data_IF_425321765061
#
_entry.id   IF_425321765061
#
_cell.length_a   1.000
_cell.length_b   1.000
_cell.length_c   1.000
_cell.angle_alpha   90.00
_cell.angle_beta   90.00
_cell.angle_gamma   90.00
#
_symmetry.space_group_name_H-M   'P 1'
#
loop_
_entity.id
_entity.type
_entity.pdbx_description
1 polymer ?
#
# COMPACT_ATOMS: atom_id res chain seq x y z
N UNK A 1 -4.25 20.28 -21.24
CA UNK A 1 -4.11 19.25 -21.08
C UNK A 1 -4.55 18.66 -19.46
N UNK A 2 -5.21 17.40 -19.62
CA UNK A 2 -5.84 16.78 -18.37
C UNK A 2 -4.74 16.53 -17.38
N UNK A 3 -4.60 16.91 -16.12
CA UNK A 3 -3.88 16.28 -14.98
C UNK A 3 -4.22 15.17 -14.98
N UNK A 4 -3.18 14.19 -14.98
CA UNK A 4 -3.11 13.02 -15.09
C UNK A 4 -3.58 12.40 -13.33
N UNK A 5 -4.81 11.62 -13.34
CA UNK A 5 -5.10 11.45 -11.34
C UNK A 5 -3.46 10.75 -11.35
N UNK A 6 -2.79 10.98 -10.25
CA UNK A 6 -1.76 10.09 -9.48
C UNK A 6 -2.05 9.11 -8.70
N UNK A 7 -1.56 7.69 -9.60
CA UNK A 7 -2.38 6.65 -8.54
C UNK A 7 -1.28 6.14 -7.51
N UNK A 8 -1.92 6.29 -6.36
CA UNK A 8 -0.77 6.08 -4.85
C UNK A 8 -1.25 4.71 -4.45
N UNK A 9 -0.06 4.30 -4.65
CA UNK A 9 -0.06 2.47 -4.20
C UNK A 9 0.39 2.55 -3.04
N UNK A 10 0.19 2.25 -1.54
CA UNK A 10 0.32 1.83 -0.24
C UNK A 10 0.64 0.44 -0.56
N UNK A 11 2.14 -0.16 -0.07
CA UNK A 11 3.19 -0.71 0.12
C UNK A 11 3.65 -1.16 1.74
N UNK A 12 2.13 -2.02 2.32
CA UNK A 12 2.21 -2.87 3.76
C UNK A 12 2.89 -4.26 3.74
N UNK A 13 3.33 -4.47 5.02
CA UNK A 13 2.92 -6.32 5.45
C UNK A 13 2.87 -6.17 7.12
N UNK A 14 2.38 -6.95 7.74
CA UNK A 14 2.31 -7.60 9.16
C UNK A 14 3.75 -7.97 9.79
N UNK A 15 4.54 -8.16 8.84
CA UNK A 15 5.71 -8.64 10.02
C UNK A 15 7.33 -7.60 9.13
N UNK A 16 8.32 -7.59 10.64
CA UNK A 16 9.23 -6.96 9.85
C UNK A 16 10.52 -7.97 9.00
N UNK A 17 10.84 -7.56 8.12
CA UNK A 17 11.80 -8.60 6.96
C UNK A 17 10.56 -9.20 5.69
N UNK A 18 9.59 -8.94 5.92
CA UNK A 18 8.32 -9.71 4.78
C UNK A 18 9.43 -8.89 3.31
N UNK A 19 10.21 -8.03 2.97
CA UNK A 19 10.98 -7.74 2.04
C UNK A 19 10.04 -6.23 1.21
N UNK A 20 9.33 -6.04 2.14
CA UNK A 20 8.71 -4.89 1.36
C UNK A 20 9.38 -3.51 0.54
N UNK A 21 10.53 -2.81 1.02
CA UNK A 21 11.57 -2.14 0.62
C UNK A 21 11.84 -3.09 -0.53
N UNK A 22 12.39 -3.97 -0.89
CA UNK A 22 12.73 -4.35 -1.41
C UNK A 22 12.09 -5.08 -2.93
N UNK A 23 10.56 -5.15 -2.44
CA UNK A 23 9.74 -5.41 -3.27
C UNK A 23 9.21 -4.14 -3.91
N UNK A 24 8.88 -3.16 -3.14
CA UNK A 24 8.63 -1.83 -3.43
C UNK A 24 9.54 -1.07 -4.07
N UNK A 25 11.05 -0.95 -4.23
CA UNK A 25 12.41 -0.54 -4.85
C UNK A 25 12.47 -1.56 -6.48
N UNK A 26 12.18 -2.77 -6.44
CA UNK A 26 12.06 -3.37 -7.80
C UNK A 26 10.59 -2.91 -8.09
N UNK A 27 10.02 -2.79 -7.90
CA UNK A 27 8.69 -2.44 -8.56
C UNK A 27 8.62 -1.07 -9.35
N UNK A 28 9.62 0.37 -8.31
CA UNK A 28 9.78 0.86 -9.02
C UNK A 28 10.31 1.39 -9.70
N UNK A 29 11.58 0.63 -9.97
CA UNK A 29 12.31 0.12 -10.92
C UNK A 29 11.86 -0.40 -12.28
N UNK A 30 10.96 -1.45 -11.78
CA UNK A 30 10.24 -2.04 -13.66
C UNK A 30 9.39 -0.86 -13.92
N UNK A 31 8.23 -0.49 -13.37
CA UNK A 31 7.55 0.72 -13.86
C UNK A 31 8.76 2.05 -14.78
N UNK A 32 9.64 2.15 -14.08
CA UNK A 32 10.10 3.59 -14.90
C UNK A 32 10.61 2.75 -15.65
N UNK A 33 11.43 2.17 -16.11
CA UNK A 33 11.64 1.34 -17.10
C UNK A 33 10.98 0.98 -18.42
N UNK A 34 9.52 0.70 -17.88
CA UNK A 34 8.23 0.60 -18.90
C UNK A 34 7.77 1.84 -19.12
N UNK A 35 8.52 3.31 -18.60
CA UNK A 35 8.28 4.52 -19.08
C UNK A 35 6.96 5.64 -18.50
N UNK A 36 6.87 4.65 -16.84
CA UNK A 36 5.85 5.65 -16.23
C UNK A 36 6.96 6.38 -15.42
N UNK A 37 6.66 7.39 -15.31
CA UNK A 37 7.05 8.60 -14.35
C UNK A 37 6.50 7.85 -12.66
N UNK A 38 7.43 7.00 -11.77
CA UNK A 38 7.38 6.69 -10.55
C UNK A 38 7.80 7.47 -9.77
N UNK A 39 7.19 7.74 -8.42
CA UNK A 39 7.84 8.50 -7.17
C UNK A 39 7.70 7.52 -6.31
N UNK A 40 9.03 7.05 -5.44
CA UNK A 40 9.12 6.84 -3.97
C UNK A 40 9.30 6.88 -3.15
N UNK A 41 8.02 6.51 -2.03
CA UNK A 41 8.17 7.55 -0.72
C UNK A 41 8.67 6.15 0.52
N UNK A 42 9.36 6.79 1.18
CA UNK A 42 9.74 5.58 1.94
C UNK A 42 9.06 6.40 3.18
N UNK A 43 7.96 6.14 3.78
CA UNK A 43 7.51 6.17 4.95
C UNK A 43 8.10 5.37 6.40
N UNK A 44 8.74 4.52 6.38
CA UNK A 44 9.10 3.10 7.43
C UNK A 44 10.39 4.78 8.04
N UNK A 45 9.80 5.18 8.74
CA UNK A 45 10.76 6.95 9.42
C UNK A 45 11.64 5.86 10.32
N UNK A 46 11.51 5.15 11.17
CA UNK A 46 12.24 4.44 12.25
C UNK A 46 14.02 3.45 11.46
N UNK A 47 13.19 3.56 9.99
CA UNK A 47 14.24 2.36 8.98
C UNK A 47 14.36 2.82 8.00
N UNK A 48 14.04 3.79 7.40
CA UNK A 48 14.49 4.31 5.96
C UNK A 48 15.38 3.67 5.24
N UNK A 49 15.38 2.52 4.64
CA UNK A 49 16.31 1.71 3.90
C UNK A 49 15.80 2.06 1.84
N UNK A 50 14.99 2.36 1.77
CA UNK A 50 14.50 2.19 0.19
C UNK A 50 15.33 2.74 -0.44
N UNK A 51 16.33 3.97 -0.47
CA UNK A 51 17.46 4.64 -1.32
C UNK A 51 18.79 3.06 -1.33
N UNK A 52 18.77 2.39 -0.64
CA UNK A 52 19.65 1.54 -0.94
C UNK A 52 18.77 -0.02 -1.36
N UNK A 53 17.52 -0.14 -1.33
CA UNK A 53 17.06 -1.06 -2.45
C UNK A 53 17.19 -1.08 -3.84
N UNK A 54 17.35 0.65 -4.00
CA UNK A 54 17.54 1.38 -5.74
C UNK A 54 19.30 1.61 -6.05
N UNK A 55 20.31 1.02 -5.05
CA UNK A 55 21.00 1.62 -5.40
C UNK A 55 21.95 2.89 -5.17
N UNK A 56 21.55 3.49 -4.41
CA UNK A 56 21.54 5.53 -4.16
C UNK A 56 22.08 5.34 -2.90
N UNK A 57 22.95 6.09 -2.66
CA UNK A 57 23.26 6.93 -1.06
C UNK A 57 22.14 7.09 -0.59
N UNK A 58 22.87 7.57 0.33
CA UNK A 58 21.75 8.56 1.17
C UNK A 58 21.54 9.33 0.98
N UNK A 59 19.84 10.15 0.22
CA UNK A 59 19.60 11.74 -0.25
C UNK A 59 20.23 12.51 1.05
N UNK A 60 20.14 13.79 0.58
CA UNK A 60 20.41 14.80 1.41
C UNK A 60 19.38 15.33 1.56
N UNK A 61 17.80 15.49 1.39
CA UNK A 61 16.67 15.82 1.43
C UNK A 61 15.72 14.66 1.79
N UNK A 62 14.86 14.79 2.54
CA UNK A 62 14.28 13.85 3.25
C UNK A 62 12.86 14.23 3.43
N UNK A 63 11.24 13.71 3.87
CA UNK A 63 10.74 14.40 4.88
C UNK A 63 10.97 14.99 5.66
N UNK A 64 11.61 14.66 6.92
CA UNK A 64 12.05 15.52 7.98
C UNK A 64 12.07 17.41 7.31
N UNK A 65 12.89 17.59 6.10
CA UNK A 65 13.13 18.91 5.86
C UNK A 65 11.86 19.43 6.18
N UNK A 66 10.75 18.76 4.84
CA UNK A 66 9.16 19.50 4.15
C UNK A 66 8.41 19.76 5.99
N UNK A 67 8.43 18.74 6.89
CA UNK A 67 8.26 18.56 8.76
C UNK A 67 8.36 19.74 8.87
N UNK A 68 9.96 20.42 8.90
CA UNK A 68 10.26 21.05 9.82
C UNK A 68 10.62 22.53 9.50
N UNK A 69 9.43 22.42 7.86
CA UNK A 69 9.03 23.87 7.07
C UNK A 69 11.28 24.50 6.50
N UNK A 70 11.41 23.28 6.51
CA UNK A 70 12.95 23.92 5.41
C UNK A 70 12.73 24.05 4.15
N UNK A 71 11.89 23.57 3.57
CA UNK A 71 11.21 23.59 2.11
C UNK A 71 9.91 23.75 2.03
N UNK A 72 9.63 24.78 1.60
CA UNK A 72 7.73 25.33 1.41
C UNK A 72 7.24 23.90 0.79
N UNK A 73 7.16 23.10 0.11
CA UNK A 73 6.49 22.25 -0.62
C UNK A 73 6.79 20.50 -0.33
N UNK A 74 6.23 19.32 -0.66
CA UNK A 74 6.81 17.91 -0.50
C UNK A 74 8.10 17.77 -1.69
N UNK A 75 7.22 18.29 -2.44
CA UNK A 75 8.02 18.52 -4.08
C UNK A 75 8.75 18.72 -3.95
N UNK A 76 9.69 19.98 -3.59
CA UNK A 76 10.86 20.41 -3.06
C UNK A 76 11.92 19.44 -2.10
N UNK A 77 11.42 18.11 -1.64
CA UNK A 77 12.34 16.92 -1.35
C UNK A 77 12.13 15.61 -1.98
N UNK A 78 11.93 15.57 -3.65
CA UNK A 78 12.40 14.76 -4.38
C UNK A 78 13.59 15.18 -4.95
N UNK A 79 14.02 13.67 -4.75
CA UNK A 79 15.83 13.17 -5.64
C UNK A 79 15.07 12.74 -6.87
N UNK A 80 16.19 12.85 -7.51
CA UNK A 80 16.13 11.93 -9.09
C UNK A 80 17.62 10.73 -8.56
N UNK A 81 16.67 10.03 -9.40
CA UNK A 81 17.48 8.39 -9.03
C UNK A 81 18.44 8.06 -10.08
N UNK A 82 19.22 7.08 -9.60
CA UNK A 82 20.15 6.58 -11.02
C UNK A 82 19.09 6.04 -12.01
N UNK A 83 18.04 5.66 -11.86
CA UNK A 83 17.14 5.40 -12.97
C UNK A 83 16.35 6.56 -13.46
N UNK A 84 16.08 6.68 -15.05
CA UNK A 84 15.49 7.50 -15.40
C UNK A 84 14.04 7.49 -15.19
N UNK A 85 12.74 8.37 -15.05
CA UNK A 85 11.58 8.33 -14.67
C UNK A 85 11.56 8.08 -13.61
N UNK A 86 12.02 7.56 -12.76
CA UNK A 86 12.38 6.99 -11.26
C UNK A 86 12.58 8.06 -10.26
N UNK A 87 11.83 8.60 -9.21
CA UNK A 87 12.71 9.70 -8.00
C UNK A 87 11.87 9.04 -6.85
N UNK A 88 12.61 9.49 -5.91
CA UNK A 88 12.74 9.43 -4.39
C UNK A 88 12.33 10.00 -3.66
N UNK A 89 11.58 10.17 -2.60
CA UNK A 89 11.73 11.24 -1.25
C UNK A 89 11.96 9.99 -0.34
N UNK A 90 12.85 10.15 0.74
CA UNK A 90 13.59 9.43 1.51
C UNK A 90 12.79 10.11 3.08
N UNK A 91 12.56 8.75 3.84
CA UNK A 91 11.64 8.80 5.17
C UNK A 91 12.79 9.49 5.97
N UNK A 92 14.18 9.09 5.92
CA UNK A 92 15.06 9.32 6.77
C UNK A 92 14.81 10.40 7.52
N UNK A 93 14.75 10.63 9.21
CA UNK A 93 14.43 11.26 9.55
C UNK A 93 15.81 11.59 10.79
N UNK A 94 16.24 12.94 11.00
CA UNK A 94 17.13 12.90 11.72
C UNK A 94 17.30 13.09 13.77
N UNK A 95 16.05 13.06 13.84
CA UNK A 95 15.84 13.16 15.40
C UNK A 95 14.92 12.18 16.19
N UNK A 96 15.21 11.63 17.20
CA UNK A 96 14.43 11.02 18.28
C UNK A 96 12.83 11.21 18.13
N UNK A 97 12.60 12.04 17.87
CA UNK A 97 11.01 12.30 18.16
C UNK A 97 10.09 11.44 17.07
N UNK A 98 10.68 10.88 16.16
CA UNK A 98 9.92 10.77 15.14
C UNK A 98 9.21 9.17 14.70
N UNK A 99 9.62 8.58 16.07
CA UNK A 99 8.78 6.95 16.03
C UNK A 99 6.86 7.66 16.31
N UNK A 100 7.02 9.06 16.86
CA UNK A 100 5.32 8.87 16.90
C UNK A 100 5.50 10.64 16.46
N UNK A 101 4.71 10.17 14.98
CA UNK A 101 4.77 11.61 13.94
C UNK A 101 3.30 12.38 14.61
N UNK A 102 3.18 13.55 15.04
CA UNK A 102 2.36 14.02 15.46
C UNK A 102 1.00 14.28 14.70
N UNK A 103 -0.13 14.16 14.76
CA UNK A 103 -1.29 14.16 13.47
C UNK A 103 -1.24 15.01 12.67
N UNK A 104 -1.00 16.36 13.25
CA UNK A 104 -0.80 17.33 12.10
C UNK A 104 0.37 17.74 10.94
N UNK A 105 1.69 16.84 11.32
CA UNK A 105 2.75 16.46 10.66
C UNK A 105 2.21 15.55 9.89
N UNK A 106 1.73 14.52 10.11
CA UNK A 106 0.86 13.18 9.19
C UNK A 106 0.27 13.99 8.24
N UNK A 107 -0.88 14.43 8.94
CA UNK A 107 -1.84 15.47 8.14
C UNK A 107 -0.97 16.17 6.71
N UNK A 108 -0.20 16.93 7.37
CA UNK A 108 0.75 17.52 6.63
C UNK A 108 1.05 16.57 5.13
N UNK A 109 1.73 15.52 5.65
CA UNK A 109 2.38 14.97 4.87
C UNK A 109 1.15 14.64 3.70
N UNK A 110 0.47 13.76 4.28
CA UNK A 110 -0.71 13.16 3.06
C UNK A 110 -1.60 14.53 2.29
N UNK A 111 -1.51 15.47 2.58
CA UNK A 111 -2.04 16.24 1.66
C UNK A 111 -1.19 16.85 1.21
N UNK A 112 0.34 16.72 1.13
CA UNK A 112 1.22 16.52 0.37
C UNK A 112 1.34 15.67 -0.25
N UNK A 113 1.07 14.62 -0.04
CA UNK A 113 1.42 13.39 -1.02
C UNK A 113 0.09 13.71 -2.25
N UNK A 114 -1.04 13.80 -1.78
CA UNK A 114 -2.09 14.20 -3.11
C UNK A 114 -2.16 15.28 -4.11
N UNK A 115 -0.80 15.81 -3.46
CA UNK A 115 -1.03 17.34 -4.61
C UNK A 115 0.27 17.08 -5.25
N UNK A 116 1.31 15.63 -5.52
CA UNK A 116 2.00 15.38 -6.41
C UNK A 116 1.66 14.78 -7.28
N UNK A 117 2.04 14.96 -8.62
CA UNK A 117 2.09 14.22 -9.91
C UNK A 117 2.39 13.70 -10.91
N UNK A 118 2.55 12.11 -10.53
CA UNK A 118 3.18 11.13 -10.63
C UNK A 118 2.45 9.83 -11.55
N UNK A 119 2.96 9.23 -12.42
CA UNK A 119 1.78 8.55 -12.97
C UNK A 119 1.82 6.85 -11.84
N UNK A 120 2.80 6.74 -10.92
CA UNK A 120 2.46 5.90 -9.66
C UNK A 120 3.59 6.54 -8.68
N UNK A 121 2.80 6.47 -7.70
CA UNK A 121 3.24 6.83 -6.00
C UNK A 121 3.62 5.66 -5.28
N UNK A 122 4.80 5.21 -4.85
CA UNK A 122 4.67 3.87 -4.20
C UNK A 122 5.10 4.05 -2.60
N UNK A 123 4.47 4.15 -2.13
CA UNK A 123 4.72 4.25 -0.24
C UNK A 123 5.10 2.91 0.20
N UNK A 124 6.52 3.10 0.54
CA UNK A 124 6.71 1.78 1.26
C UNK A 124 6.75 1.89 2.59
N UNK A 125 5.53 1.41 3.33
CA UNK A 125 5.36 1.69 4.66
C UNK A 125 6.00 0.67 6.01
N UNK A 126 5.85 1.65 6.98
CA UNK A 126 6.71 0.46 8.01
C UNK A 126 6.05 -0.70 8.51
N UNK A 127 6.73 -1.74 9.10
CA UNK A 127 5.83 -2.87 9.70
C UNK A 127 5.03 -2.79 10.45
N UNK A 128 3.82 -3.49 10.46
CA UNK A 128 2.84 -3.90 11.67
C UNK A 128 1.12 -3.11 11.14
N UNK A 129 0.68 -3.18 12.90
CA UNK A 129 -0.56 -2.42 12.62
C UNK A 129 -0.26 -1.27 13.50
N UNK A 130 0.83 -0.28 13.59
CA UNK A 130 0.73 1.05 14.01
C UNK A 130 -0.21 2.22 12.87
N UNK A 131 -0.80 2.98 14.37
CA UNK A 131 -2.02 3.66 13.61
C UNK A 131 -1.11 4.98 12.67
N UNK A 132 -0.05 5.13 12.50
CA UNK A 132 0.36 5.63 11.31
C UNK A 132 0.60 5.00 9.79
N UNK A 133 1.37 3.36 10.64
CA UNK A 133 0.60 2.78 8.87
C UNK A 133 -0.72 2.57 8.36
N UNK A 134 -1.39 2.34 9.38
CA UNK A 134 -2.83 1.78 8.99
C UNK A 134 -2.94 3.60 8.19
N UNK A 135 -3.04 4.60 9.00
CA UNK A 135 -3.62 6.06 8.64
C UNK A 135 -2.71 6.60 6.96
N UNK A 136 -1.52 6.13 6.63
CA UNK A 136 -0.72 6.05 5.26
C UNK A 136 -1.70 5.33 4.19
N UNK A 137 -1.60 4.16 4.53
CA UNK A 137 -2.18 2.56 3.78
C UNK A 137 -3.84 3.83 3.71
N UNK A 138 -4.51 4.58 4.14
CA UNK A 138 -6.20 5.14 3.79
C UNK A 138 -5.70 5.70 3.09
N UNK A 139 -4.79 6.12 2.51
CA UNK A 139 -4.53 7.97 1.60
C UNK A 139 -5.02 7.46 0.03
N UNK A 140 -5.59 5.85 -0.35
CA UNK A 140 -5.91 5.47 -1.44
C UNK A 140 -6.70 4.15 -1.10
N UNK A 141 -7.80 4.30 -2.15
CA UNK A 141 -8.34 3.16 -2.41
C UNK A 141 -8.25 1.56 -2.75
N UNK A 142 -6.76 1.68 -3.12
CA UNK A 142 -5.91 0.82 -3.84
C UNK A 142 -4.64 0.01 -2.46
N UNK A 143 -4.12 -0.59 -2.61
CA UNK A 143 -2.79 -1.04 -1.94
C UNK A 143 -2.67 -2.47 -2.07
N UNK A 144 -1.36 -2.75 -1.90
CA UNK A 144 -0.47 -4.21 -1.89
C UNK A 144 0.10 -4.00 -0.64
N UNK A 145 -0.22 -5.80 0.17
CA UNK A 145 0.04 -6.25 1.04
C UNK A 145 0.74 -7.27 0.68
N UNK A 146 2.39 -7.33 1.44
CA UNK A 146 3.53 -8.34 1.28
C UNK A 146 3.36 -9.30 2.50
N UNK A 147 2.82 -10.55 2.54
CA UNK A 147 3.71 -11.76 3.70
C UNK A 147 4.61 -12.50 2.95
N UNK A 148 4.86 -13.13 4.07
CA UNK A 148 5.80 -14.72 3.43
C UNK A 148 5.14 -15.73 3.95
N UNK A 149 5.28 -16.80 3.38
CA UNK A 149 4.47 -18.10 3.41
C UNK A 149 4.33 -18.75 4.70
N UNK A 150 4.88 -18.17 5.72
CA UNK A 150 4.85 -18.29 7.43
C UNK A 150 3.91 -18.28 8.11
N UNK A 151 3.01 -19.00 8.82
CA UNK A 151 2.16 -19.34 9.45
C UNK A 151 1.87 -17.70 10.37
N UNK A 152 3.02 -17.24 10.91
CA UNK A 152 2.86 -16.19 11.67
C UNK A 152 2.71 -14.74 10.74
N UNK A 153 3.26 -15.01 9.78
CA UNK A 153 3.70 -13.91 8.78
C UNK A 153 1.77 -13.72 8.50
N UNK A 154 1.23 -14.90 8.00
CA UNK A 154 0.10 -14.98 7.45
C UNK A 154 -0.81 -14.43 8.47
N UNK A 155 -1.19 -14.23 9.44
CA UNK A 155 -1.88 -14.01 10.87
C UNK A 155 -1.64 -13.03 11.41
N UNK A 156 -0.48 -12.57 11.03
CA UNK A 156 -0.01 -10.88 10.85
C UNK A 156 -0.58 -9.76 9.86
N UNK A 157 -0.34 -10.28 8.41
CA UNK A 157 -1.16 -9.71 7.25
C UNK A 157 -2.56 -9.79 7.82
N UNK A 158 -3.55 -10.68 7.84
CA UNK A 158 -4.94 -10.87 7.98
C UNK A 158 -5.06 -9.44 9.15
N UNK A 159 -4.13 -9.59 10.11
CA UNK A 159 -4.71 -8.44 11.22
C UNK A 159 -4.25 -7.30 10.42
N UNK A 160 -3.20 -7.21 9.51
CA UNK A 160 -3.33 -5.50 9.08
C UNK A 160 -4.04 -4.88 8.22
N UNK A 161 -4.77 -6.55 7.31
CA UNK A 161 -5.48 -6.05 6.14
C UNK A 161 -6.93 -5.57 6.27
N UNK A 162 -7.24 -6.52 8.04
CA UNK A 162 -8.53 -6.00 8.74
C UNK A 162 -8.92 -5.10 9.58
N UNK A 163 -7.56 -4.58 10.06
CA UNK A 163 -7.36 -3.26 10.85
C UNK A 163 -7.43 -2.27 9.56
N UNK A 164 -6.96 -2.24 8.38
CA UNK A 164 -6.89 -1.26 7.41
C UNK A 164 -8.61 -1.32 6.88
N UNK A 165 -8.98 -2.06 6.82
CA UNK A 165 -10.92 -2.46 6.53
C UNK A 165 -11.55 -1.90 7.72
N UNK A 166 -11.84 -1.97 8.86
CA UNK A 166 -12.72 -1.59 9.83
C UNK A 166 -12.40 -0.11 9.78
N UNK A 167 -10.91 0.55 9.80
CA UNK A 167 -10.57 1.93 9.62
C UNK A 167 -11.21 2.82 8.44
N UNK A 168 -11.25 1.96 7.59
CA UNK A 168 -12.02 2.39 6.03
C UNK A 168 -13.48 2.87 6.48
N UNK A 169 -14.38 1.33 6.81
CA UNK A 169 -15.96 1.47 7.05
C UNK A 169 -15.71 2.54 8.36
N UNK A 170 -14.93 2.91 9.18
CA UNK A 170 -15.62 3.68 10.25
C UNK A 170 -15.00 5.46 9.20
N UNK A 171 -13.86 5.36 8.82
CA UNK A 171 -14.06 6.60 7.44
C UNK A 171 -15.24 6.92 6.72
N UNK A 172 -15.44 6.08 6.17
CA UNK A 172 -16.71 6.05 5.05
C UNK A 172 -18.02 6.60 5.74
N UNK A 173 -18.20 5.88 7.25
CA UNK A 173 -19.69 6.48 7.92
C UNK A 173 -19.37 7.33 8.57
N UNK A 174 -18.05 7.91 8.80
CA UNK A 174 -17.63 9.24 9.50
C UNK A 174 -17.81 10.55 7.76
N UNK A 175 -17.67 10.18 6.97
CA UNK A 175 -17.83 10.81 6.11
C UNK A 175 -19.16 11.67 5.02
N UNK A 176 -20.18 10.39 5.19
CA UNK A 176 -21.32 10.50 4.95
C UNK A 176 -22.52 10.60 6.32
N UNK A 177 -21.85 11.14 7.21
CA UNK A 177 -22.30 11.18 8.45
C UNK A 177 -23.24 10.11 8.70
N UNK A 178 -23.18 8.74 8.67
CA UNK A 178 -24.05 7.78 9.04
C UNK A 178 -24.03 6.99 10.12
N UNK A 179 -23.01 7.71 11.26
CA UNK A 179 -23.14 7.26 12.52
C UNK A 179 -24.35 7.04 13.17
N UNK A 180 -25.09 7.75 13.30
CA UNK A 180 -26.22 7.51 13.51
C UNK A 180 -27.34 6.25 13.20
N UNK A 181 -27.00 6.06 12.33
CA UNK A 181 -27.49 4.69 11.12
C UNK A 181 -27.00 3.78 11.79
N UNK A 182 -25.54 3.59 11.86
CA UNK A 182 -24.98 2.56 12.19
C UNK A 182 -24.86 1.79 14.12
N UNK A 183 -25.41 3.52 15.05
CA UNK A 183 -25.91 3.01 16.05
C UNK A 183 -27.24 2.51 16.56
N UNK A 184 -28.20 3.03 15.23
CA UNK A 184 -29.29 2.14 15.25
C UNK A 184 -29.13 0.79 14.83
N UNK A 185 -28.41 0.60 13.81
CA UNK A 185 -28.23 -0.65 13.36
C UNK A 185 -27.61 -1.74 14.72
N UNK A 186 -26.86 -0.90 15.60
CA UNK A 186 -26.10 -1.86 16.78
C UNK A 186 -26.79 -1.79 17.86
N UNK A 187 -27.97 -0.76 17.96
CA UNK A 187 -29.22 -1.53 18.84
C UNK A 187 -30.33 -2.12 18.12
N UNK A 188 -30.02 -2.81 17.36
CA UNK A 188 -31.59 -3.72 16.70
C UNK A 188 -30.46 -4.65 16.82
N UNK A 189 -29.74 -4.79 16.43
CA UNK A 189 -28.10 -6.25 16.30
C UNK A 189 -27.47 -5.97 17.09
N UNK A 190 -26.93 -6.50 18.43
CA UNK A 190 -25.51 -6.12 19.01
C UNK A 190 -24.33 -6.42 18.21
N UNK A 191 -24.27 -7.15 16.90
CA UNK A 191 -23.54 -8.06 16.25
C UNK A 191 -23.60 -7.06 14.96
N UNK A 192 -24.24 -6.05 14.57
CA UNK A 192 -23.87 -5.24 13.36
C UNK A 192 -22.92 -3.95 13.65
N UNK A 193 -21.70 -4.01 13.98
CA UNK A 193 -20.31 -3.71 13.56
C UNK A 193 -19.71 -3.71 13.09
N UNK A 194 -18.75 -2.21 12.89
CA UNK A 194 -17.80 -1.87 11.70
C UNK A 194 -16.79 -3.66 11.90
N UNK A 195 -17.09 -4.44 12.87
CA UNK A 195 -16.11 -5.65 13.05
C UNK A 195 -17.24 -7.07 12.58
N UNK A 196 -18.24 -6.43 11.96
CA UNK A 196 -19.61 -7.53 11.24
C UNK A 196 -19.50 -6.58 10.00
N UNK A 197 -19.35 -6.44 8.87
CA UNK A 197 -20.01 -5.51 7.88
C UNK A 197 -20.74 -6.18 7.17
N UNK A 198 -20.97 -7.29 7.01
CA UNK A 198 -22.19 -7.62 6.22
C UNK A 198 -23.53 -7.43 7.12
N UNK A 199 -23.26 -7.50 7.71
CA UNK A 199 -24.86 -7.57 8.87
C UNK A 199 -24.78 -6.01 9.22
N UNK A 200 -23.62 -5.42 9.67
CA UNK A 200 -24.38 -3.91 9.53
C UNK A 200 -24.22 -2.92 8.20
N UNK A 201 -24.15 -3.52 7.12
CA UNK A 201 -24.56 -3.29 5.57
C UNK A 201 -26.43 -3.67 5.34
N UNK A 202 -26.15 -4.81 5.71
CA UNK A 202 -27.47 -5.65 5.84
C UNK A 202 -28.58 -4.84 6.63
N UNK A 203 -28.08 -4.55 7.62
CA UNK A 203 -29.66 -3.59 8.42
C UNK A 203 -29.15 -2.13 8.13
N UNK A 204 -28.34 -1.63 7.95
CA UNK A 204 -28.41 -0.11 7.09
C UNK A 204 -28.86 -0.44 6.25
N UNK A 205 -28.93 -1.05 5.22
CA UNK A 205 -30.09 -1.31 4.00
C UNK A 205 -31.27 -1.18 4.40
N UNK A 206 -31.84 -2.50 5.33
CA UNK A 206 -33.19 -2.42 5.94
C UNK A 206 -33.81 -1.07 6.09
N UNK A 207 -33.06 0.04 6.91
CA UNK A 207 -33.00 0.83 7.61
C UNK A 207 -33.51 2.17 6.23
N UNK A 208 -32.41 2.60 5.78
CA UNK A 208 -32.38 3.42 4.94
C UNK A 208 -31.51 2.76 3.61
N UNK A 209 -32.37 2.29 2.42
CA UNK A 209 -31.93 1.69 1.41
C UNK A 209 -30.65 2.32 0.69
N UNK A 210 -31.19 3.67 0.38
CA UNK A 210 -30.25 4.80 -0.46
C UNK A 210 -29.02 4.84 0.08
N UNK A 211 -29.24 4.82 1.75
CA UNK A 211 -27.39 5.15 2.09
C UNK A 211 -26.61 3.94 2.52
N UNK A 212 -27.43 2.88 2.55
CA UNK A 212 -27.44 1.33 2.28
C UNK A 212 -26.39 0.94 1.44
N UNK A 213 -27.06 1.48 0.07
CA UNK A 213 -26.28 1.94 -1.49
C UNK A 213 -25.00 2.59 -1.35
N UNK A 214 -25.26 3.75 -0.93
CA UNK A 214 -23.85 4.24 -0.79
C UNK A 214 -22.67 3.62 0.06
N UNK A 215 -22.67 3.05 1.16
CA UNK A 215 -22.21 2.66 2.04
C UNK A 215 -21.67 1.01 1.31
N UNK A 216 -22.36 0.09 0.36
CA UNK A 216 -21.82 -0.62 -0.06
C UNK A 216 -20.64 -0.52 -1.20
N UNK A 217 -21.62 0.26 -2.31
CA UNK A 217 -20.47 1.31 -3.20
C UNK A 217 -18.98 1.23 -2.56
N UNK A 218 -19.33 2.13 -1.88
CA UNK A 218 -17.89 2.77 -1.16
C UNK A 218 -16.91 1.71 -0.34
N UNK A 219 -17.55 0.59 0.20
CA UNK A 219 -16.97 -0.39 0.20
C UNK A 219 -16.65 -1.27 -0.64
N UNK A 220 -17.19 -1.39 -1.86
CA UNK A 220 -16.36 -2.30 -3.04
C UNK A 220 -15.76 -1.42 -3.83
N UNK A 221 -15.37 0.01 -3.49
CA UNK A 221 -14.46 0.58 -4.09
C UNK A 221 -12.87 -0.03 -4.02
N UNK A 222 -12.87 -0.41 -2.95
CA UNK A 222 -11.68 -1.27 -2.06
C UNK A 222 -11.00 -1.87 -3.09
N UNK A 223 -9.92 -1.81 -3.89
CA UNK A 223 -9.26 -3.04 -4.68
C UNK A 223 -7.65 -3.22 -3.89
N UNK A 224 -7.56 -4.47 -2.76
CA UNK A 224 -6.38 -5.21 -2.42
C UNK A 224 -6.14 -5.82 -2.93
N UNK A 225 -4.41 -6.45 -2.80
CA UNK A 225 -3.65 -6.88 -3.40
C UNK A 225 -2.92 -7.72 -2.68
N UNK A 226 -2.74 -8.93 -2.67
CA UNK A 226 -1.39 -10.13 -2.12
C UNK A 226 -0.28 -10.02 -2.79
N UNK A 227 0.83 -10.02 -2.21
CA UNK A 227 2.26 -10.59 -2.51
C UNK A 227 2.67 -11.65 -1.38
N UNK A 228 3.03 -12.61 -2.10
CA UNK A 228 3.50 -13.62 -1.32
C UNK A 228 4.82 -14.00 -1.84
N UNK A 229 5.77 -13.18 -0.84
CA UNK A 229 7.17 -12.88 -1.13
C UNK A 229 7.95 -13.90 -0.21
N UNK A 230 9.83 -14.68 -0.56
CA UNK A 230 10.18 -15.57 0.07
C UNK A 230 9.96 -16.69 0.09
N UNK A 231 8.98 -16.74 -1.03
CA UNK A 231 8.31 -18.77 -1.26
C UNK A 231 9.59 -19.87 -1.45
N UNK A 232 9.79 -20.41 -0.75
CA UNK A 232 10.65 -21.82 -1.31
C UNK A 232 9.99 -22.83 -2.08
N UNK A 233 10.77 -23.99 -2.55
CA UNK A 233 10.38 -24.57 -3.43
C UNK A 233 9.13 -25.53 -2.49
N UNK A 234 9.10 -26.17 -1.44
CA UNK A 234 8.40 -26.90 -0.79
C UNK A 234 7.60 -25.87 -0.22
N UNK A 235 7.25 -24.88 0.03
CA UNK A 235 5.97 -24.41 0.19
C UNK A 235 5.13 -24.44 -0.51
N UNK A 236 3.68 -24.21 0.23
CA UNK A 236 2.10 -24.53 -0.92
C UNK A 236 2.27 -23.32 -1.78
N UNK A 237 2.67 -23.44 -3.35
CA UNK A 237 2.30 -22.63 -4.08
C UNK A 237 0.79 -22.01 -4.61
N UNK A 238 -0.18 -22.86 -3.73
CA UNK A 238 -1.91 -21.71 -3.75
C UNK A 238 -1.75 -20.95 -2.45
N UNK A 239 -0.93 -20.80 -1.68
CA UNK A 239 -1.08 -20.14 -0.15
C UNK A 239 -1.54 -18.60 -0.29
N UNK A 240 -1.01 -18.00 -1.58
CA UNK A 240 -1.62 -16.35 -2.05
C UNK A 240 -3.15 -16.60 -2.00
N UNK A 241 -3.51 -17.62 -2.95
CA UNK A 241 -4.89 -17.39 -3.17
C UNK A 241 -5.72 -18.27 -2.32
N UNK A 242 -5.21 -18.72 -1.28
CA UNK A 242 -5.82 -19.40 -0.15
C UNK A 242 -5.95 -18.14 0.63
N UNK A 243 -5.40 -17.50 0.73
CA UNK A 243 -5.20 -16.42 1.54
C UNK A 243 -5.85 -15.34 1.34
N UNK A 244 -6.26 -15.12 0.35
CA UNK A 244 -7.45 -14.09 -0.49
C UNK A 244 -8.65 -14.59 -0.16
N UNK A 245 -9.07 -16.10 -0.54
CA UNK A 245 -10.57 -16.45 -0.49
C UNK A 245 -10.81 -16.69 1.10
N UNK A 246 -9.63 -16.86 2.00
CA UNK A 246 -9.60 -16.09 3.51
C UNK A 246 -10.72 -15.15 3.98
N UNK A 247 -9.53 -14.22 3.28
CA UNK A 247 -9.97 -12.82 3.96
C UNK A 247 -11.71 -12.24 2.99
N UNK A 248 -11.35 -12.81 1.31
CA UNK A 248 -12.96 -12.57 0.66
C UNK A 248 -13.98 -13.00 1.47
N UNK A 249 -14.00 -14.51 2.23
CA UNK A 249 -14.99 -14.73 3.02
C UNK A 249 -15.37 -14.23 4.59
N UNK A 250 -14.01 -13.75 4.97
CA UNK A 250 -14.33 -13.18 6.85
C UNK A 250 -15.11 -11.70 6.41
N UNK A 251 -14.11 -10.86 5.51
CA UNK A 251 -14.17 -9.60 5.17
C UNK A 251 -14.84 -8.88 4.43
N UNK A 252 -15.38 -9.68 3.02
CA UNK A 252 -16.10 -9.01 1.79
C UNK A 252 -15.16 -8.44 1.11
N UNK A 253 -14.09 -8.45 1.29
CA UNK A 253 -12.95 -7.47 0.52
C UNK A 253 -12.82 -8.59 -0.78
N UNK A 254 -12.61 -7.93 -1.46
CA UNK A 254 -12.10 -7.96 -2.67
C UNK A 254 -10.92 -8.21 -2.67
N UNK A 255 -10.14 -9.31 -3.07
CA UNK A 255 -8.56 -9.32 -2.84
C UNK A 255 -7.80 -9.75 -4.36
N UNK A 256 -7.35 -9.36 -4.88
CA UNK A 256 -6.63 -9.62 -6.23
C UNK A 256 -5.00 -10.08 -5.71
N UNK A 257 -4.76 -11.78 -6.26
CA UNK A 257 -3.48 -12.35 -6.07
C UNK A 257 -2.43 -11.67 -7.12
N UNK A 258 -1.36 -11.22 -6.50
CA UNK A 258 -0.35 -10.95 -7.66
C UNK A 258 0.75 -11.75 -8.11
N UNK A 259 0.59 -12.80 -7.00
CA UNK A 259 2.01 -13.93 -7.01
C UNK A 259 2.84 -13.89 -6.40
N UNK A 260 3.30 -15.29 -6.33
CA UNK A 260 4.27 -15.34 -5.64
C UNK A 260 5.93 -14.94 -6.03
N UNK A 261 6.73 -14.74 -5.03
CA UNK A 261 8.67 -14.26 -4.92
C UNK A 261 9.01 -15.16 -4.61
N UNK A 262 9.92 -15.77 -5.48
CA UNK A 262 10.65 -17.04 -5.02
C UNK A 262 12.03 -16.55 -4.23
N UNK A 263 12.17 -17.21 -2.96
CA UNK A 263 12.79 -16.98 -1.95
C UNK A 263 15.02 -16.82 -2.86
N UNK A 264 15.51 -16.12 -2.91
CA UNK A 264 16.99 -16.05 -3.18
C UNK A 264 17.84 -15.42 -2.68
N UNK A 265 18.88 -15.81 -2.04
CA UNK A 265 19.90 -15.69 -1.14
C UNK A 265 20.86 -14.47 -2.02
N UNK A 266 20.44 -14.56 -3.26
CA UNK A 266 21.36 -12.96 -3.45
C UNK A 266 21.07 -12.27 -3.44
N UNK A 267 19.53 -11.78 -3.06
CA UNK A 267 18.76 -10.22 -2.53
C UNK A 267 20.14 -10.12 -1.33
N UNK A 268 19.99 -10.83 -0.78
CA UNK A 268 21.46 -10.31 0.86
C UNK A 268 22.48 -9.35 -0.28
N UNK A 269 23.07 -10.14 -1.06
CA UNK A 269 24.34 -9.89 -1.62
C UNK A 269 24.10 -8.67 -2.45
N UNK A 270 23.25 -8.66 -3.27
CA UNK A 270 22.60 -7.23 -3.85
C UNK A 270 22.79 -6.13 -2.90
N UNK A 271 21.46 -6.32 -1.62
CA UNK A 271 21.32 -5.59 -0.75
C UNK A 271 22.85 -5.10 -0.27
N UNK A 272 23.82 -5.79 0.37
CA UNK A 272 25.78 -5.29 0.58
C UNK A 272 25.75 -5.10 0.10
N UNK A 273 26.25 -5.15 -1.58
CA UNK A 273 26.41 -4.12 -2.63
C UNK A 273 25.78 -3.41 -2.51
N UNK A 274 24.73 -2.72 -2.20
CA UNK A 274 24.09 -1.67 -2.55
C UNK A 274 23.72 -1.03 -4.20
N UNK A 275 23.35 -2.22 -4.93
CA UNK A 275 22.72 -2.15 -6.04
C UNK A 275 21.92 -3.05 -6.44
N UNK A 276 21.08 -2.50 -7.41
CA UNK A 276 19.38 -3.17 -7.58
C UNK A 276 19.56 -4.37 -7.52
N UNK A 277 18.90 -5.48 -7.18
CA UNK A 277 18.94 -6.68 -7.96
C UNK A 277 18.71 -7.38 -8.56
N UNK A 278 17.79 -6.68 -9.79
CA UNK A 278 17.22 -6.76 -10.95
C UNK A 278 18.35 -6.56 -11.98
N UNK A 279 19.52 -5.73 -12.11
CA UNK A 279 20.94 -5.50 -12.52
C UNK A 279 22.00 -6.41 -12.01
N UNK A 280 21.58 -7.13 -10.72
CA UNK A 280 22.65 -7.76 -11.04
C UNK A 280 22.36 -9.24 -11.08
N UNK A 281 21.55 -9.74 -11.02
CA UNK A 281 20.60 -11.00 -11.11
C UNK A 281 19.50 -11.28 -12.20
N UNK A 282 19.67 -10.50 -13.26
CA UNK A 282 17.84 -10.27 -14.06
C UNK A 282 17.96 -11.47 -14.54
N UNK A 283 17.78 -12.54 -14.54
CA UNK A 283 17.70 -14.27 -15.37
C UNK A 283 17.41 -14.71 -14.19
N UNK A 284 16.97 -14.60 -12.81
CA UNK A 284 16.94 -15.38 -11.75
C UNK A 284 15.25 -15.69 -11.64
N UNK A 285 14.83 -17.13 -11.50
CA UNK A 285 13.11 -16.83 -11.24
C UNK A 285 12.89 -15.57 -10.22
N UNK A 286 13.62 -15.27 -9.22
CA UNK A 286 12.97 -14.19 -8.48
C UNK A 286 13.05 -12.91 -9.43
N UNK A 287 14.06 -12.52 -9.72
CA UNK A 287 13.53 -11.65 -11.45
C UNK A 287 12.75 -11.53 -11.93
N UNK A 288 12.30 -13.00 -12.92
CA UNK A 288 11.06 -13.28 -13.50
C UNK A 288 9.96 -13.01 -12.56
N UNK A 289 9.82 -13.54 -11.24
CA UNK A 289 8.64 -13.01 -10.41
C UNK A 289 8.56 -11.63 -10.00
N UNK A 290 9.51 -11.02 -10.22
CA UNK A 290 9.42 -9.44 -9.89
C UNK A 290 8.64 -8.61 -11.35
N UNK A 291 8.87 -9.61 -12.25
CA UNK A 291 8.72 -8.67 -13.45
C UNK A 291 7.11 -8.99 -14.07
N UNK A 292 6.88 -10.02 -13.63
CA UNK A 292 5.41 -10.47 -13.61
C UNK A 292 4.61 -9.48 -12.48
N UNK A 293 4.95 -9.35 -10.83
CA UNK A 293 4.47 -8.67 -10.17
C UNK A 293 4.51 -6.93 -10.63
N UNK A 294 5.30 -6.44 -11.51
CA UNK A 294 5.43 -5.32 -12.24
C UNK A 294 4.22 -5.07 -13.37
N UNK A 295 4.25 -6.21 -13.79
CA UNK A 295 3.18 -6.24 -15.11
C UNK A 295 1.77 -5.95 -14.73
N UNK A 296 1.53 -7.14 -13.72
CA UNK A 296 0.28 -7.16 -12.57
C UNK A 296 -0.21 -5.74 -11.99
N UNK A 297 0.39 -5.31 -11.78
CA UNK A 297 0.34 -4.04 -11.16
C UNK A 297 0.05 -2.46 -12.27
N UNK A 298 1.14 -2.92 -13.18
CA UNK A 298 0.66 -1.85 -14.34
C UNK A 298 -1.07 -1.88 -15.21
N UNK A 299 -0.87 -3.46 -15.11
CA UNK A 299 -2.67 -3.95 -15.78
C UNK A 299 -3.53 -3.43 -14.98
N UNK A 300 -3.47 -3.92 -13.37
CA UNK A 300 -4.40 -3.33 -12.50
C UNK A 300 -5.02 -1.67 -12.27
N UNK A 301 -3.78 -1.00 -12.54
CA UNK A 301 -3.55 0.75 -13.26
C UNK A 301 -4.80 0.90 -13.83
N UNK A 302 -4.53 -0.03 -15.10
CA UNK A 302 -5.23 0.40 -16.10
C UNK A 302 -7.08 -0.08 -16.02
N UNK A 303 -7.17 -1.27 -15.38
CA UNK A 303 -8.47 -1.50 -14.79
C UNK A 303 -9.34 -0.56 -13.92
N UNK A 304 -8.75 -0.13 -13.09
CA UNK A 304 -9.01 1.01 -12.23
C UNK A 304 -9.16 2.16 -13.18
N UNK A 305 -8.95 2.75 -13.99
CA UNK A 305 -8.79 3.87 -14.81
C UNK A 305 -10.12 3.90 -15.37
N UNK A 306 -10.09 2.60 -16.00
CA UNK A 306 -11.11 1.75 -17.09
C UNK A 306 -12.66 2.15 -16.25
N UNK A 307 -12.78 1.90 -14.78
CA UNK A 307 -13.78 1.77 -14.04
C UNK A 307 -13.93 2.78 -13.44
N UNK A 308 -13.69 3.63 -13.26
CA UNK A 308 -13.43 5.36 -13.28
C UNK A 308 -13.83 6.10 -14.26
N UNK A 309 -13.59 5.71 -15.20
CA UNK A 309 -14.28 6.40 -16.57
C UNK A 309 -15.79 6.25 -16.59
N UNK A 310 -16.31 7.55 -16.89
CA UNK A 310 -17.86 7.61 -17.20
C UNK A 310 -18.33 6.70 -18.51
N UNK A 311 -19.21 6.21 -17.97
CA UNK A 311 -20.02 5.39 -19.07
C UNK A 311 -19.99 6.17 -20.25
N UNK A 312 -19.31 5.83 -21.84
CA UNK A 312 -19.18 6.24 -22.47
C UNK A 312 -21.23 6.35 -23.43
N UNK A 313 -21.42 7.56 -23.60
CA UNK A 313 -23.11 7.50 -23.93
C UNK A 313 -23.42 6.76 -25.41
#
# INVERSE_FOLDING_TARGET
>A
MKQAISSIWPIGGGKGGSGKSFLTGSLGILLARDGYRTLLIDIDFGAANLHTMIGMPHPEKSLSDFINKRVPSLEDTVVETPFPDLFLISGAMNNLDIANLAHEQKMKILRGISKLSYDFILLDLGAGTAFNTIDFFMISDTGVFITTPEPTAIENIYRLIRSVYFRKIRQVLNIHNFRALAMEAEEQNPRATVTNPDLLLHIIKELDPEKGDILERELRAFEFMLVVNQCHRQDNPNIGPLICRIIQRHLTIKMKFLGNIAFDDRVHNAVCKKMPFLDLYPYTQTALDLREYGNRVAEAKCDIRDSLAPARP
#
